data_IF_194011476745
#
_entry.id   IF_194011476745
#
_cell.length_a   1.000
_cell.length_b   1.000
_cell.length_c   1.000
_cell.angle_alpha   90.00
_cell.angle_beta   90.00
_cell.angle_gamma   90.00
#
_symmetry.space_group_name_H-M   'P 1'
#
loop_
_entity.id
_entity.type
_entity.pdbx_description
1 polymer ?
#
# COMPACT_ATOMS: atom_id res chain seq x y z
N UNK A 1 10.60 -8.31 3.14
CA UNK A 1 11.95 -9.72 3.39
C UNK A 1 11.29 -11.07 2.83
N UNK A 2 12.41 -11.68 2.43
CA UNK A 2 11.89 -12.96 1.97
C UNK A 2 12.97 -13.95 2.80
N UNK A 3 12.49 -14.91 3.19
CA UNK A 3 12.83 -16.47 3.68
C UNK A 3 12.33 -17.39 3.13
N UNK A 4 13.50 -18.39 3.11
CA UNK A 4 13.46 -19.49 2.18
C UNK A 4 14.36 -20.71 2.50
N UNK A 5 14.48 -21.99 2.28
CA UNK A 5 15.40 -22.43 2.43
C UNK A 5 15.69 -23.47 1.16
N UNK A 6 16.95 -24.02 1.10
CA UNK A 6 17.04 -24.83 -0.17
C UNK A 6 16.88 -26.35 0.22
N UNK A 7 16.26 -26.56 -1.06
CA UNK A 7 16.45 -28.23 -1.44
C UNK A 7 14.64 -28.73 -1.45
N UNK A 8 13.65 -28.29 -0.49
CA UNK A 8 12.47 -28.49 -0.67
C UNK A 8 11.88 -27.81 -1.07
N UNK A 9 10.83 -28.42 -2.23
CA UNK A 9 10.16 -27.60 -3.51
C UNK A 9 8.72 -26.65 -2.11
N UNK A 10 8.71 -25.28 -2.45
CA UNK A 10 8.01 -24.51 -2.02
C UNK A 10 6.37 -25.01 -2.23
N UNK A 11 5.40 -25.15 -0.99
CA UNK A 11 4.31 -25.66 -1.18
C UNK A 11 2.96 -24.91 -0.87
N UNK A 12 3.73 -23.95 0.35
CA UNK A 12 3.13 -22.90 0.90
C UNK A 12 4.13 -21.40 0.79
N UNK A 13 3.06 -20.49 0.57
CA UNK A 13 3.99 -19.18 0.57
C UNK A 13 3.00 -18.10 1.71
N UNK A 14 3.74 -18.03 2.70
CA UNK A 14 3.23 -17.18 3.95
C UNK A 14 3.41 -15.35 3.80
N UNK A 15 3.28 -14.80 3.78
CA UNK A 15 2.59 -13.62 3.46
C UNK A 15 2.90 -12.61 4.85
N UNK A 16 3.37 -11.93 5.34
CA UNK A 16 3.34 -11.21 6.58
C UNK A 16 2.47 -9.38 5.86
N UNK A 17 1.38 -8.84 6.35
CA UNK A 17 1.29 -7.48 5.70
C UNK A 17 1.95 -6.63 6.86
N UNK A 18 2.87 -5.99 6.90
CA UNK A 18 3.68 -4.81 7.86
C UNK A 18 3.68 -3.67 7.28
N UNK A 19 2.34 -3.55 5.88
CA UNK A 19 2.12 -2.38 5.13
C UNK A 19 1.11 -1.57 5.16
N UNK A 20 0.07 -2.40 5.35
CA UNK A 20 -1.47 -1.82 5.00
C UNK A 20 -2.02 -1.16 6.27
N UNK A 21 -2.36 -0.03 6.94
CA UNK A 21 -2.62 0.83 7.70
C UNK A 21 -1.61 0.75 8.90
N UNK A 22 -0.12 0.51 8.49
CA UNK A 22 0.98 0.52 9.29
C UNK A 22 1.25 2.12 9.33
N UNK A 23 1.28 2.67 10.59
CA UNK A 23 2.01 4.60 10.41
C UNK A 23 3.22 4.09 10.03
N UNK A 24 3.79 5.50 9.46
CA UNK A 24 5.40 5.45 8.65
C UNK A 24 6.43 5.84 10.11
N UNK A 25 7.40 4.91 9.45
CA UNK A 25 8.87 5.12 10.42
C UNK A 25 9.24 6.47 10.27
N UNK A 26 9.46 7.33 11.41
CA UNK A 26 10.45 8.30 10.69
C UNK A 26 11.71 8.23 11.88
N UNK A 27 12.84 9.02 11.28
CA UNK A 27 13.81 9.61 12.37
C UNK A 27 13.77 9.52 13.98
N UNK A 28 12.59 10.79 13.91
CA UNK A 28 12.64 11.59 15.38
C UNK A 28 11.25 11.66 16.48
N UNK A 29 10.17 11.22 15.24
CA UNK A 29 9.13 10.83 16.21
C UNK A 29 8.21 9.60 16.06
N UNK A 30 9.12 8.80 15.43
CA UNK A 30 8.54 6.99 15.50
C UNK A 30 9.58 6.46 14.51
N UNK A 31 10.70 5.93 15.43
CA UNK A 31 11.73 5.27 14.78
C UNK A 31 11.73 3.68 15.16
N UNK A 32 12.44 3.13 14.38
CA UNK A 32 12.03 1.61 13.86
C UNK A 32 12.51 1.01 15.23
N UNK A 33 11.68 0.20 15.77
CA UNK A 33 12.07 -0.80 17.08
C UNK A 33 11.78 -1.77 16.78
N UNK A 34 12.25 -3.01 17.61
CA UNK A 34 11.93 -4.25 17.44
C UNK A 34 10.38 -4.70 18.34
N UNK A 35 9.95 -3.46 18.60
CA UNK A 35 8.12 -3.77 19.02
C UNK A 35 7.28 -4.02 17.30
N UNK A 36 7.74 -2.95 16.07
CA UNK A 36 7.15 -2.94 15.23
C UNK A 36 7.35 -5.01 14.66
N UNK A 37 7.93 -5.52 14.77
CA UNK A 37 8.32 -6.85 14.45
C UNK A 37 7.59 -8.04 15.27
N UNK A 38 7.71 -7.91 16.98
CA UNK A 38 6.84 -8.66 17.72
C UNK A 38 5.76 -9.83 17.37
N UNK A 39 4.85 -9.03 16.64
CA UNK A 39 3.71 -9.57 15.56
C UNK A 39 3.94 -10.76 14.52
N UNK A 40 4.69 -9.97 13.79
CA UNK A 40 5.42 -10.99 12.57
C UNK A 40 6.14 -12.23 13.24
N UNK A 41 7.29 -11.88 13.96
CA UNK A 41 7.78 -12.81 14.72
C UNK A 41 7.25 -13.88 15.90
N UNK A 42 5.83 -13.63 16.83
CA UNK A 42 5.39 -14.71 16.91
C UNK A 42 4.36 -15.03 15.77
N UNK A 43 4.14 -14.53 14.73
CA UNK A 43 3.19 -15.49 13.60
C UNK A 43 4.58 -16.25 12.85
N UNK A 44 5.35 -15.65 13.02
CA UNK A 44 6.58 -16.85 12.09
C UNK A 44 7.08 -17.87 12.51
N UNK A 45 6.92 -18.18 14.13
CA UNK A 45 7.46 -19.18 14.94
C UNK A 45 9.11 -19.32 15.41
N UNK A 46 9.34 -19.96 16.48
CA UNK A 46 10.89 -20.37 16.68
C UNK A 46 11.68 -20.90 15.81
N UNK A 47 11.12 -21.63 14.94
CA UNK A 47 12.24 -22.65 14.23
C UNK A 47 12.40 -21.60 13.20
N UNK A 48 13.88 -21.46 13.07
CA UNK A 48 14.36 -20.36 12.28
C UNK A 48 14.57 -21.05 10.10
N UNK A 49 13.98 -22.43 9.91
CA UNK A 49 13.47 -22.67 8.73
C UNK A 49 11.87 -22.51 8.74
N UNK A 50 11.27 -21.69 9.50
CA UNK A 50 9.55 -21.55 9.49
C UNK A 50 8.92 -22.78 9.37
N UNK A 51 9.29 -23.91 9.90
CA UNK A 51 8.84 -25.13 9.74
C UNK A 51 7.56 -25.77 10.91
N UNK A 52 7.75 -24.05 12.00
CA UNK A 52 6.57 -24.20 13.17
C UNK A 52 5.28 -24.19 12.62
N UNK A 53 4.19 -24.32 13.74
CA UNK A 53 2.53 -24.52 13.28
C UNK A 53 2.84 -22.73 13.18
N UNK A 54 1.61 -22.48 12.51
CA UNK A 54 1.34 -21.35 11.86
C UNK A 54 -0.14 -21.24 11.43
N UNK A 55 -0.95 -19.86 11.79
CA UNK A 55 -2.21 -20.02 11.25
C UNK A 55 -2.45 -18.73 10.59
N UNK A 56 -3.37 -19.14 9.91
CA UNK A 56 -4.35 -18.19 9.05
C UNK A 56 -4.61 -17.73 9.18
N UNK A 57 -4.19 -15.91 9.40
CA UNK A 57 -5.12 -15.26 10.11
C UNK A 57 -6.38 -14.64 9.39
N UNK A 58 -6.56 -15.34 7.93
CA UNK A 58 -7.67 -14.71 7.11
C UNK A 58 -7.64 -13.50 6.66
N UNK A 59 -9.08 -13.34 5.56
CA UNK A 59 -8.42 -11.99 5.14
C UNK A 59 -8.80 -10.63 5.78
N UNK A 60 -8.93 -10.64 7.15
CA UNK A 60 -8.95 -9.65 8.10
C UNK A 60 -7.41 -9.54 8.96
N UNK A 61 -6.61 -10.64 8.52
CA UNK A 61 -5.60 -10.76 9.29
C UNK A 61 -4.28 -10.31 8.17
N UNK A 62 -3.08 -9.79 9.27
CA UNK A 62 -1.61 -9.47 8.84
C UNK A 62 -1.06 -11.42 8.19
N UNK A 63 -1.37 -11.79 8.37
CA UNK A 63 -0.56 -13.06 7.99
C UNK A 63 -1.34 -14.17 7.26
N UNK A 64 -1.00 -14.12 6.54
CA UNK A 64 -1.84 -15.39 5.64
C UNK A 64 -1.03 -16.82 4.52
N UNK A 65 -1.33 -17.47 4.36
CA UNK A 65 -0.99 -18.88 3.47
C UNK A 65 -1.88 -18.94 1.88
N UNK A 66 -0.58 -18.85 1.35
CA UNK A 66 -1.14 -18.96 -0.26
C UNK A 66 -0.17 -20.26 -0.88
N UNK A 67 -1.19 -21.09 -1.02
CA UNK A 67 -0.51 -22.30 -1.76
C UNK A 67 -0.06 -22.16 -3.11
N UNK A 68 1.17 -22.92 -3.16
CA UNK A 68 1.96 -22.56 -4.38
C UNK A 68 0.74 -22.69 -5.73
N UNK A 69 0.11 -23.10 -5.54
CA UNK A 69 -1.09 -23.33 -7.30
C UNK A 69 -1.75 -21.85 -7.34
N UNK A 70 -1.98 -21.11 -6.47
CA UNK A 70 -2.42 -19.86 -6.07
C UNK A 70 -1.46 -18.84 -6.82
N UNK A 71 -0.34 -18.92 -6.29
CA UNK A 71 0.70 -18.04 -6.70
C UNK A 71 1.12 -18.79 -8.04
N UNK A 72 1.18 -19.75 -8.65
CA UNK A 72 1.36 -19.91 -9.69
C UNK A 72 0.58 -19.58 -10.86
N UNK A 73 -0.98 -19.54 -10.96
CA UNK A 73 -1.66 -18.56 -11.19
C UNK A 73 -1.62 -17.09 -11.39
N UNK A 74 -0.74 -17.13 -10.51
CA UNK A 74 -0.55 -15.03 -10.23
C UNK A 74 0.82 -15.10 -11.24
N UNK A 75 1.13 -16.45 -12.05
CA UNK A 75 2.90 -15.73 -12.89
C UNK A 75 3.34 -15.88 -12.09
N UNK A 76 3.40 -16.51 -10.54
CA UNK A 76 4.62 -16.37 -9.76
C UNK A 76 4.91 -14.98 -9.16
N UNK A 77 3.92 -14.56 -9.14
CA UNK A 77 3.95 -12.81 -8.27
C UNK A 77 4.04 -12.50 -6.65
N UNK A 78 4.35 -12.03 -6.12
CA UNK A 78 4.30 -12.13 -4.93
C UNK A 78 3.93 -10.98 -4.04
N UNK A 79 3.42 -10.26 -5.28
CA UNK A 79 2.70 -8.75 -4.78
C UNK A 79 1.30 -9.27 -4.16
N UNK A 80 0.88 -9.81 -3.46
CA UNK A 80 -0.22 -10.09 -3.18
C UNK A 80 -0.32 -9.37 -1.82
N UNK A 81 -1.69 -8.67 -2.07
CA UNK A 81 -2.18 -8.33 -0.62
C UNK A 81 -3.84 -8.04 -0.87
N UNK A 82 -4.37 -7.87 0.60
CA UNK A 82 -5.14 -8.60 0.51
C UNK A 82 -6.40 -7.07 1.62
N UNK A 83 -5.73 -6.96 2.40
CA UNK A 83 -5.94 -6.05 3.54
C UNK A 83 -6.38 -4.59 2.80
N UNK A 84 -7.00 -3.82 2.63
CA UNK A 84 -7.73 -2.37 1.83
C UNK A 84 -6.89 -1.25 2.80
N UNK A 85 -6.19 -0.43 2.33
CA UNK A 85 -5.20 0.67 2.55
C UNK A 85 -6.34 1.81 2.88
N UNK A 86 -6.34 2.54 4.20
CA UNK A 86 -7.37 3.49 4.47
C UNK A 86 -7.22 5.02 4.36
N UNK A 87 -5.97 4.49 4.28
CA UNK A 87 -5.01 6.19 3.47
C UNK A 87 -5.46 6.07 2.10
N UNK A 88 -5.91 5.58 1.34
CA UNK A 88 -6.03 5.86 0.16
C UNK A 88 -7.31 5.57 -0.04
N UNK A 89 -8.52 7.18 -0.77
CA UNK A 89 -9.48 7.12 -1.02
C UNK A 89 -9.85 5.69 -1.26
N UNK A 90 -11.38 5.09 -0.67
CA UNK A 90 -12.16 4.19 -1.42
C UNK A 90 -12.43 4.26 -2.42
N UNK A 91 -12.36 3.71 -3.50
CA UNK A 91 -12.68 3.34 -4.99
C UNK A 91 -14.38 3.72 -4.90
N UNK A 92 -15.12 2.99 -4.32
CA UNK A 92 -16.50 3.30 -3.94
C UNK A 92 -16.96 4.81 -3.75
N UNK A 93 -15.63 5.35 -2.42
CA UNK A 93 -16.11 7.09 -1.99
C UNK A 93 -15.84 7.99 -3.30
N UNK A 94 -14.76 7.44 -3.85
CA UNK A 94 -14.44 8.41 -6.01
C UNK A 94 -15.75 9.06 -6.00
N UNK A 95 -16.02 10.32 -6.33
CA UNK A 95 -17.07 10.62 -7.27
C UNK A 95 -16.39 10.00 -8.94
N UNK A 96 -18.06 9.97 -9.65
CA UNK A 96 -17.82 9.50 -10.63
C UNK A 96 -16.33 10.14 -11.47
N UNK A 97 -15.96 9.22 -12.82
CA UNK A 97 -14.78 10.00 -13.42
C UNK A 97 -15.07 11.07 -13.95
N UNK A 98 -16.41 11.23 -14.52
CA UNK A 98 -16.79 12.28 -15.23
C UNK A 98 -17.05 13.36 -14.13
N UNK A 99 -17.31 13.19 -13.17
CA UNK A 99 -17.36 14.43 -11.85
C UNK A 99 -16.25 15.09 -11.69
N UNK A 100 -15.43 13.91 -11.25
CA UNK A 100 -13.98 14.35 -11.45
C UNK A 100 -12.87 15.36 -12.40
N UNK A 101 -13.61 15.20 -13.58
CA UNK A 101 -13.16 15.15 -14.57
C UNK A 101 -13.52 16.62 -14.82
N UNK A 102 -14.96 17.15 -14.45
CA UNK A 102 -15.16 18.23 -14.43
C UNK A 102 -14.99 19.53 -13.89
N UNK A 103 -14.49 18.56 -12.49
CA UNK A 103 -14.54 19.70 -11.35
C UNK A 103 -12.60 20.06 -11.85
N UNK A 104 -12.09 19.51 -11.94
CA UNK A 104 -10.67 19.62 -12.25
C UNK A 104 -10.21 20.61 -13.41
N UNK A 105 -11.53 20.56 -14.65
CA UNK A 105 -11.56 21.41 -15.88
C UNK A 105 -12.05 23.00 -14.89
N UNK A 106 -13.11 22.93 -14.38
CA UNK A 106 -13.26 24.00 -13.47
C UNK A 106 -12.02 25.01 -12.72
N UNK A 107 -11.65 24.21 -11.67
CA UNK A 107 -10.15 24.37 -10.92
C UNK A 107 -9.16 25.02 -12.08
N UNK A 108 -8.91 24.30 -13.12
CA UNK A 108 -8.21 24.39 -13.93
C UNK A 108 -8.87 26.41 -14.86
N UNK A 109 -9.94 25.93 -15.24
CA UNK A 109 -10.54 27.42 -15.96
C UNK A 109 -10.52 28.54 -14.67
N UNK A 110 -10.45 28.49 -13.55
CA UNK A 110 -10.34 29.39 -12.43
C UNK A 110 -9.05 30.22 -12.17
N UNK A 111 -7.95 29.28 -12.79
CA UNK A 111 -6.44 29.31 -12.36
C UNK A 111 -5.98 29.90 -13.50
N UNK A 112 -6.61 29.71 -15.28
CA UNK A 112 -6.60 30.49 -16.07
C UNK A 112 -6.88 32.07 -16.12
N UNK A 113 -8.13 32.03 -15.76
CA UNK A 113 -8.56 33.46 -15.43
C UNK A 113 -7.84 34.07 -15.05
N UNK A 114 -7.46 33.49 -13.19
CA UNK A 114 -6.59 34.44 -12.69
C UNK A 114 -5.48 34.84 -13.08
N UNK A 115 -4.83 33.67 -14.12
CA UNK A 115 -3.65 34.03 -14.84
C UNK A 115 -3.79 35.52 -16.43
N UNK A 116 -4.99 35.13 -16.67
CA UNK A 116 -5.49 36.29 -17.63
C UNK A 116 -5.46 38.26 -16.57
N UNK A 117 -6.15 37.64 -15.40
CA UNK A 117 -5.94 39.06 -14.99
C UNK A 117 -4.62 39.61 -14.75
N UNK A 118 -3.87 38.70 -14.36
CA UNK A 118 -2.59 39.48 -13.94
C UNK A 118 -1.55 39.44 -15.51
N UNK A 119 -1.87 39.21 -16.24
CA UNK A 119 -1.81 39.90 -17.59
C UNK A 119 -2.27 41.07 -17.97
N UNK A 120 -3.40 41.13 -17.89
CA UNK A 120 -4.39 42.39 -18.20
C UNK A 120 -3.48 43.37 -17.11
N UNK A 121 -2.99 43.17 -15.74
CA UNK A 121 -2.88 44.70 -15.21
C UNK A 121 -0.92 44.55 -15.35
N UNK A 122 -0.47 43.71 -15.66
CA UNK A 122 1.27 44.21 -16.23
C UNK A 122 0.98 44.76 -17.25
N UNK A 123 -0.21 44.56 -18.73
CA UNK A 123 0.17 45.95 -19.77
C UNK A 123 -0.77 46.62 -19.50
N UNK A 124 -1.35 46.93 -18.73
CA UNK A 124 -2.18 48.34 -17.91
C UNK A 124 -0.38 49.09 -17.28
N UNK A 125 -0.14 48.62 -16.66
CA UNK A 125 1.10 49.41 -16.14
C UNK A 125 2.31 49.69 -16.97
N UNK A 126 2.36 49.22 -17.90
CA UNK A 126 3.56 49.83 -18.97
C UNK A 126 3.57 50.25 -19.67
N UNK A 127 1.85 50.98 -19.45
CA UNK A 127 2.38 52.59 -20.23
C UNK A 127 2.27 53.92 -19.35
#
# INVERSE_FOLDING_TARGET
MIFFQRGLPTENVWIFDARSNVPGITKKERPLTAKHFEEFEGCYGKDPNGRGKREDLGDQGRFRCFNISQVKERGYKLDITWLKDESLDDPEDLPEPQDLASEAITELESVVDSLKEIVTELESNGE
#
